data_IF_935315828111
#
_entry.id   IF_935315828111
#
_cell.length_a   1.000
_cell.length_b   1.000
_cell.length_c   1.000
_cell.angle_alpha   90.00
_cell.angle_beta   90.00
_cell.angle_gamma   90.00
#
_symmetry.space_group_name_H-M   'P 1'
#
loop_
_entity.id
_entity.type
_entity.pdbx_description
1 polymer ?
#
# COMPACT_ATOMS: atom_id res chain seq x y z
N UNK A 1 -17.97 -40.45 -19.49
CA UNK A 1 -17.37 -39.36 -20.69
C UNK A 1 -17.19 -37.87 -20.10
N UNK A 2 -18.06 -38.20 -19.06
CA UNK A 2 -19.23 -36.61 -18.02
C UNK A 2 -18.13 -36.15 -17.02
N UNK A 3 -17.29 -37.71 -16.19
CA UNK A 3 -16.65 -37.20 -14.81
C UNK A 3 -15.53 -36.24 -15.54
N UNK A 4 -14.36 -36.49 -16.51
CA UNK A 4 -12.84 -36.37 -16.59
C UNK A 4 -13.47 -34.56 -16.75
N UNK A 5 -14.46 -34.05 -17.53
CA UNK A 5 -14.56 -32.74 -17.35
C UNK A 5 -14.58 -32.10 -16.06
N UNK A 6 -15.40 -32.65 -15.01
CA UNK A 6 -15.42 -32.00 -13.72
C UNK A 6 -13.73 -31.86 -12.74
N UNK A 7 -12.90 -32.97 -13.54
CA UNK A 7 -12.43 -33.20 -12.54
C UNK A 7 -10.82 -32.44 -12.78
N UNK A 8 -10.97 -31.18 -14.08
CA UNK A 8 -10.22 -30.40 -14.06
C UNK A 8 -10.28 -29.45 -14.24
N UNK A 9 -10.20 -29.40 -12.81
CA UNK A 9 -10.46 -28.24 -12.08
C UNK A 9 -9.08 -27.22 -12.54
N UNK A 10 -7.80 -27.49 -12.43
CA UNK A 10 -6.80 -27.17 -12.93
C UNK A 10 -6.80 -25.90 -14.22
N UNK A 11 -7.67 -26.54 -15.17
CA UNK A 11 -7.71 -25.61 -16.55
C UNK A 11 -8.58 -24.22 -16.35
N UNK A 12 -9.50 -23.92 -14.67
CA UNK A 12 -9.88 -23.26 -14.85
C UNK A 12 -9.06 -21.96 -13.98
N UNK A 13 -7.79 -22.34 -13.47
CA UNK A 13 -7.33 -21.65 -12.84
C UNK A 13 -6.24 -21.10 -13.99
N UNK A 14 -6.17 -19.36 -14.03
CA UNK A 14 -5.32 -18.57 -15.01
C UNK A 14 -3.58 -18.99 -14.19
N UNK A 15 -3.02 -19.69 -15.27
CA UNK A 15 -1.89 -19.81 -14.96
C UNK A 15 -0.81 -18.41 -14.64
N UNK A 16 -1.72 -17.58 -15.72
CA UNK A 16 -0.46 -16.63 -15.22
C UNK A 16 -0.58 -15.40 -14.05
N UNK A 17 -1.69 -15.54 -13.49
CA UNK A 17 -1.92 -15.46 -11.85
C UNK A 17 -1.46 -16.18 -10.33
N UNK A 18 -0.75 -17.06 -11.66
CA UNK A 18 -0.17 -18.53 -10.42
C UNK A 18 0.98 -17.76 -9.76
N UNK A 19 1.76 -16.52 -9.99
CA UNK A 19 3.38 -16.18 -9.57
C UNK A 19 2.84 -15.49 -8.07
N UNK A 20 3.61 -15.91 -7.00
CA UNK A 20 3.00 -14.97 -5.91
C UNK A 20 3.88 -13.23 -6.36
N UNK A 21 3.45 -12.67 -5.16
CA UNK A 21 4.03 -11.17 -5.60
C UNK A 21 5.73 -10.86 -4.93
N UNK A 22 6.23 -10.12 -5.73
CA UNK A 22 7.12 -10.34 -5.39
C UNK A 22 7.86 -9.68 -4.16
N UNK A 23 8.71 -10.11 -2.76
CA UNK A 23 8.96 -10.11 -1.46
C UNK A 23 9.26 -8.36 -1.75
N UNK A 24 9.70 -7.94 -2.15
CA UNK A 24 9.91 -6.51 -2.61
C UNK A 24 8.90 -5.44 -2.71
N UNK A 25 7.96 -5.79 -3.13
CA UNK A 25 6.99 -5.45 -4.25
C UNK A 25 5.75 -5.19 -2.96
N UNK A 26 5.65 -6.35 -1.74
CA UNK A 26 4.89 -6.17 -0.83
C UNK A 26 5.67 -5.63 0.38
N UNK A 27 6.63 -5.33 0.44
CA UNK A 27 7.57 -4.67 1.33
C UNK A 27 7.34 -3.14 1.38
N UNK A 28 7.53 -2.81 -0.18
CA UNK A 28 7.21 -1.52 -0.71
C UNK A 28 5.49 -0.77 -0.58
N UNK A 29 4.68 -1.81 -0.99
CA UNK A 29 3.35 -1.72 -0.46
C UNK A 29 3.21 -1.53 1.14
N UNK A 30 3.41 -2.16 1.90
CA UNK A 30 3.06 -1.90 3.38
C UNK A 30 3.73 -0.89 3.93
N UNK A 31 5.03 -0.51 3.49
CA UNK A 31 5.93 0.88 3.79
C UNK A 31 5.17 1.68 2.79
N UNK A 32 4.63 2.14 2.24
CA UNK A 32 3.58 3.04 1.64
C UNK A 32 2.51 3.04 2.44
N UNK A 33 2.19 2.18 2.84
CA UNK A 33 0.46 2.23 4.16
C UNK A 33 0.94 3.51 5.40
N UNK A 34 2.37 2.59 5.69
CA UNK A 34 2.87 2.70 7.04
C UNK A 34 3.41 4.32 7.07
N UNK A 35 3.78 4.78 6.02
CA UNK A 35 4.23 5.95 5.86
C UNK A 35 3.35 6.68 5.16
N UNK A 36 2.01 6.49 4.90
CA UNK A 36 0.62 7.19 4.39
C UNK A 36 0.06 7.88 6.06
N UNK A 37 0.10 6.79 6.76
CA UNK A 37 -0.34 6.59 7.90
C UNK A 37 0.11 7.64 9.05
N UNK A 38 1.77 7.31 8.80
CA UNK A 38 2.72 8.75 9.69
C UNK A 38 2.63 9.74 9.17
N UNK A 39 2.83 10.37 7.99
CA UNK A 39 2.26 11.08 7.25
C UNK A 39 0.72 11.99 7.53
N UNK A 40 0.01 11.19 7.73
CA UNK A 40 -1.86 11.85 7.74
C UNK A 40 -1.39 12.50 9.67
N UNK A 41 -1.02 11.56 10.18
CA UNK A 41 -1.06 11.93 11.53
C UNK A 41 -0.12 13.17 11.99
N UNK A 42 1.22 12.87 11.23
CA UNK A 42 2.15 14.41 11.50
C UNK A 42 1.77 15.76 10.90
N UNK A 43 1.08 15.61 9.91
CA UNK A 43 1.19 17.11 8.83
C UNK A 43 -0.74 17.18 9.30
N UNK A 44 -1.54 16.37 9.48
CA UNK A 44 -3.06 16.69 9.82
C UNK A 44 -3.18 18.17 11.07
N UNK A 45 -3.46 18.92 10.84
CA UNK A 45 -3.61 20.18 11.81
C UNK A 45 -4.31 19.36 13.20
N UNK A 46 -5.27 18.88 13.53
CA UNK A 46 -6.25 18.60 14.61
C UNK A 46 -5.52 17.74 15.24
N UNK A 47 -4.07 16.80 14.70
CA UNK A 47 -3.57 15.61 15.26
C UNK A 47 -2.32 15.83 16.16
N UNK A 48 -1.49 16.62 14.74
CA UNK A 48 -0.05 17.07 15.25
C UNK A 48 0.03 18.48 15.43
N UNK A 49 -1.19 19.47 15.46
CA UNK A 49 -0.89 21.02 15.67
C UNK A 49 -0.22 21.74 14.69
N UNK A 50 0.51 20.71 13.59
CA UNK A 50 1.20 21.55 12.88
C UNK A 50 0.16 21.81 11.38
N UNK A 51 0.80 23.23 11.18
CA UNK A 51 -0.05 24.30 10.07
C UNK A 51 1.08 24.41 9.13
N UNK A 52 0.82 25.07 7.64
CA UNK A 52 1.69 25.81 6.96
C UNK A 52 2.55 26.88 6.98
N UNK A 53 1.51 28.15 8.21
CA UNK A 53 2.16 29.30 8.40
C UNK A 53 3.17 29.20 9.26
N UNK A 54 2.92 28.42 10.55
CA UNK A 54 4.12 28.02 11.69
C UNK A 54 5.50 27.67 10.19
N UNK A 55 5.21 26.60 10.05
CA UNK A 55 6.47 25.83 9.09
C UNK A 55 7.21 27.05 8.28
N UNK A 56 6.54 27.79 7.54
CA UNK A 56 6.79 29.15 6.63
C UNK A 56 7.29 29.98 7.46
N UNK A 57 7.29 30.56 8.92
CA UNK A 57 7.32 31.43 9.49
C UNK A 57 8.90 30.83 10.38
N UNK A 58 8.75 29.45 10.70
CA UNK A 58 10.09 28.98 10.88
C UNK A 58 11.20 28.43 9.92
N UNK A 59 10.80 28.82 8.39
CA UNK A 59 11.58 28.85 7.52
C UNK A 59 12.50 30.11 7.50
N UNK A 60 11.71 31.02 7.61
CA UNK A 60 12.23 32.43 7.45
C UNK A 60 12.74 33.16 8.44
N UNK A 61 12.50 32.26 9.78
CA UNK A 61 13.37 32.86 11.13
C UNK A 61 14.64 31.95 11.35
N UNK A 62 15.41 31.17 10.47
CA UNK A 62 16.29 30.52 10.20
C UNK A 62 17.38 31.28 9.42
#
# INVERSE_FOLDING_TARGET
MQKEEFDNFESFSRKDTEHKLPLGWLVLFFGLILWGAYYFVMYTPSISGWTQEKAYQESIEK
#
